data_IF_825708588818
#
_entry.id   IF_825708588818
#
_cell.length_a   1.000
_cell.length_b   1.000
_cell.length_c   1.000
_cell.angle_alpha   90.00
_cell.angle_beta   90.00
_cell.angle_gamma   90.00
#
_symmetry.space_group_name_H-M   'P 1'
#
loop_
_entity.id
_entity.type
_entity.pdbx_description
1 polymer ?
#
# COMPACT_ATOMS: atom_id res chain seq x y z
N UNK A 1 -59.48 -45.33 -17.35
CA UNK A 1 -58.35 -44.17 -18.05
C UNK A 1 -57.34 -43.28 -17.33
N UNK A 2 -56.34 -43.52 -16.77
CA UNK A 2 -55.20 -42.89 -17.66
C UNK A 2 -55.55 -41.17 -17.73
N UNK A 3 -54.42 -40.45 -17.26
CA UNK A 3 -53.60 -40.20 -17.57
C UNK A 3 -52.52 -39.56 -16.77
N UNK A 4 -51.38 -39.44 -16.32
CA UNK A 4 -49.53 -38.72 -15.92
C UNK A 4 -50.18 -37.28 -16.51
N UNK A 5 -50.06 -36.64 -15.92
CA UNK A 5 -49.87 -34.85 -15.85
C UNK A 5 -48.06 -34.21 -15.46
N UNK A 6 -47.58 -34.01 -15.63
CA UNK A 6 -46.31 -33.83 -14.64
C UNK A 6 -46.79 -31.96 -14.68
N UNK A 7 -45.91 -31.21 -13.96
CA UNK A 7 -46.10 -29.78 -13.90
C UNK A 7 -44.68 -29.46 -14.25
N UNK A 8 -44.75 -28.41 -15.10
CA UNK A 8 -43.42 -27.40 -15.09
C UNK A 8 -43.26 -26.83 -14.21
N UNK A 9 -41.97 -27.06 -13.70
CA UNK A 9 -41.39 -25.57 -12.80
C UNK A 9 -40.48 -25.09 -13.35
N UNK A 10 -41.04 -23.85 -14.50
CA UNK A 10 -40.56 -23.11 -14.94
C UNK A 10 -39.09 -23.03 -14.40
N UNK A 11 -38.19 -22.52 -14.52
CA UNK A 11 -37.08 -21.54 -14.54
C UNK A 11 -37.20 -20.19 -14.37
N UNK A 12 -37.49 -19.40 -12.56
CA UNK A 12 -37.00 -18.57 -12.58
C UNK A 12 -36.33 -17.79 -12.81
N UNK A 13 -35.69 -17.23 -14.18
CA UNK A 13 -34.90 -16.31 -14.11
C UNK A 13 -34.93 -15.08 -13.12
N UNK A 14 -33.93 -15.02 -12.11
CA UNK A 14 -34.02 -13.81 -11.34
C UNK A 14 -33.35 -12.42 -11.86
N UNK A 15 -34.60 -11.19 -12.08
CA UNK A 15 -34.24 -10.46 -12.89
C UNK A 15 -33.34 -9.98 -11.64
N UNK A 16 -32.19 -9.16 -11.85
CA UNK A 16 -32.08 -8.06 -11.52
C UNK A 16 -32.27 -6.81 -12.01
N UNK A 17 -32.90 -6.20 -10.94
CA UNK A 17 -33.11 -5.01 -11.20
C UNK A 17 -32.67 -4.00 -11.40
N UNK A 18 -33.03 -3.39 -12.65
CA UNK A 18 -32.80 -2.51 -13.44
C UNK A 18 -33.11 -1.03 -12.96
N UNK A 19 -32.49 -1.01 -11.28
CA UNK A 19 -32.45 0.67 -10.86
C UNK A 19 -30.89 0.93 -11.00
N UNK A 20 -31.23 2.45 -11.35
CA UNK A 20 -30.40 2.87 -12.34
C UNK A 20 -28.92 3.36 -11.91
N UNK A 21 -28.23 2.97 -12.60
CA UNK A 21 -26.82 3.33 -12.31
C UNK A 21 -26.29 4.69 -12.53
N UNK A 22 -26.55 5.21 -11.38
CA UNK A 22 -25.71 6.47 -10.96
C UNK A 22 -24.45 6.49 -11.31
N UNK A 23 -24.21 7.15 -12.54
CA UNK A 23 -22.74 7.06 -12.99
C UNK A 23 -21.76 8.49 -12.24
N UNK A 24 -21.49 8.06 -11.32
CA UNK A 24 -20.96 9.45 -10.64
C UNK A 24 -19.42 9.84 -11.12
N UNK A 25 -19.17 11.04 -11.01
CA UNK A 25 -17.59 11.99 -11.08
C UNK A 25 -16.80 11.22 -11.12
N UNK A 26 -15.72 11.14 -12.49
CA UNK A 26 -14.94 10.82 -12.18
C UNK A 26 -13.91 10.98 -10.63
N UNK A 27 -13.46 9.86 -10.30
CA UNK A 27 -12.52 10.22 -8.87
C UNK A 27 -11.33 9.66 -8.97
N UNK A 28 -10.07 10.98 -9.04
CA UNK A 28 -8.86 10.72 -9.18
C UNK A 28 -8.13 9.71 -8.27
N UNK A 29 -7.16 8.52 -9.33
CA UNK A 29 -6.55 7.88 -8.32
C UNK A 29 -5.59 8.61 -7.72
N UNK A 30 -4.54 7.07 -6.66
CA UNK A 30 -3.47 8.03 -5.82
C UNK A 30 -2.53 6.87 -6.61
N UNK A 31 -1.09 7.34 -6.48
CA UNK A 31 0.28 7.11 -7.30
C UNK A 31 0.84 6.19 -5.78
N UNK A 32 0.99 5.17 -6.26
CA UNK A 32 2.43 4.13 -5.45
C UNK A 32 3.44 3.84 -6.05
N UNK A 33 4.26 3.56 -5.14
CA UNK A 33 5.44 2.87 -5.62
C UNK A 33 6.06 1.76 -5.31
N UNK A 34 6.69 0.48 -6.18
CA UNK A 34 7.36 -0.29 -5.40
C UNK A 34 8.33 -0.94 -5.87
N UNK A 35 9.93 -1.25 -5.09
CA UNK A 35 10.83 -1.82 -5.93
C UNK A 35 10.39 -3.65 -5.76
N UNK A 36 10.80 -4.03 -6.88
CA UNK A 36 11.26 -5.65 -7.16
C UNK A 36 12.15 -5.73 -7.95
N UNK A 37 13.25 -6.69 -7.64
CA UNK A 37 14.26 -7.49 -8.94
C UNK A 37 13.63 -8.06 -9.52
N UNK A 38 12.35 -8.57 -9.65
CA UNK A 38 11.73 -8.91 -11.28
C UNK A 38 12.30 -8.23 -12.26
N UNK A 39 12.72 -8.38 -13.44
CA UNK A 39 12.35 -7.25 -14.45
C UNK A 39 10.91 -6.98 -14.73
N UNK A 40 11.00 -5.43 -15.75
CA UNK A 40 9.48 -4.65 -15.93
C UNK A 40 8.73 -5.69 -16.98
N UNK A 41 9.97 -6.43 -18.18
CA UNK A 41 9.26 -7.65 -18.71
C UNK A 41 7.91 -8.63 -18.08
N UNK A 42 8.43 -9.00 -17.01
CA UNK A 42 8.26 -10.29 -16.41
C UNK A 42 6.66 -9.26 -15.70
N UNK A 43 7.39 -8.21 -14.48
CA UNK A 43 5.98 -7.34 -14.16
C UNK A 43 5.18 -6.89 -14.54
N UNK A 44 5.27 -6.54 -16.06
CA UNK A 44 3.86 -5.95 -17.10
C UNK A 44 3.35 -7.21 -17.67
N UNK A 45 3.60 -8.34 -17.36
CA UNK A 45 3.03 -9.52 -17.60
C UNK A 45 1.77 -10.19 -16.66
N UNK A 46 2.96 -10.16 -15.47
CA UNK A 46 2.04 -10.77 -14.21
C UNK A 46 1.31 -10.05 -13.04
N UNK A 47 1.77 -8.69 -12.71
CA UNK A 47 1.42 -7.63 -11.74
C UNK A 47 2.41 -8.50 -10.50
N UNK A 48 1.50 -8.01 -9.66
CA UNK A 48 2.45 -8.68 -8.01
C UNK A 48 0.99 -9.16 -7.84
N UNK A 49 1.02 -10.22 -6.83
CA UNK A 49 0.42 -11.05 -6.25
C UNK A 49 1.08 -11.42 -5.02
N UNK A 50 -0.01 -11.95 -3.36
CA UNK A 50 0.81 -12.29 -2.57
C UNK A 50 0.96 -13.59 -2.48
N UNK A 51 2.05 -14.26 -1.69
CA UNK A 51 2.79 -15.53 -1.81
C UNK A 51 1.98 -16.23 -1.27
N UNK A 52 0.55 -15.92 -0.19
CA UNK A 52 -0.19 -17.31 0.39
C UNK A 52 -2.09 -16.05 0.23
N UNK A 53 -2.50 -16.79 -1.06
CA UNK A 53 -3.28 -16.35 -1.12
C UNK A 53 -5.14 -16.37 -0.73
N UNK A 54 -4.89 -17.59 0.27
CA UNK A 54 -6.06 -17.75 1.24
C UNK A 54 -6.86 -16.98 2.20
N UNK A 55 -6.05 -15.90 2.37
CA UNK A 55 -6.76 -14.88 3.45
C UNK A 55 -7.86 -14.20 2.73
N UNK A 56 -8.10 -14.15 1.47
CA UNK A 56 -9.24 -13.48 0.38
C UNK A 56 -9.95 -11.89 1.24
N UNK A 57 -11.13 -12.47 1.67
CA UNK A 57 -11.50 -10.64 2.06
C UNK A 57 -10.89 -10.01 3.48
N UNK A 58 -10.24 -11.20 4.20
CA UNK A 58 -9.85 -10.52 5.42
C UNK A 58 -8.36 -10.57 5.41
N UNK A 59 -7.79 -10.19 3.60
CA UNK A 59 -6.24 -10.08 3.95
C UNK A 59 -5.64 -9.17 4.83
N UNK A 60 -6.43 -8.05 4.64
CA UNK A 60 -5.58 -6.87 5.41
C UNK A 60 -4.93 -7.14 6.76
N UNK A 61 -6.48 -7.72 7.18
CA UNK A 61 -6.11 -8.23 8.64
C UNK A 61 -5.00 -9.14 9.05
N UNK A 62 -4.80 -10.22 8.06
CA UNK A 62 -3.90 -11.14 8.61
C UNK A 62 -2.58 -10.59 8.13
N UNK A 63 -2.71 -9.35 7.19
CA UNK A 63 -0.87 -8.60 6.90
C UNK A 63 -0.72 -8.20 7.57
N UNK A 64 -1.74 -7.58 8.68
CA UNK A 64 -1.18 -6.45 9.75
C UNK A 64 -0.99 -7.40 11.12
N UNK A 65 -1.26 -8.18 11.22
CA UNK A 65 -1.77 -9.18 12.30
C UNK A 65 -2.56 -9.12 13.10
N UNK A 66 -3.55 -8.49 12.79
CA UNK A 66 -4.77 -7.89 13.88
C UNK A 66 -5.62 -8.38 14.66
N UNK A 67 -4.75 -9.96 15.08
CA UNK A 67 -4.99 -11.02 16.18
C UNK A 67 -4.10 -10.78 17.43
N UNK A 68 -3.06 -10.30 16.84
CA UNK A 68 -1.59 -9.76 17.54
C UNK A 68 -1.81 -8.64 18.88
N UNK A 69 -2.74 -7.87 18.44
CA UNK A 69 -2.36 -6.75 19.04
C UNK A 69 -2.99 -7.13 20.53
N UNK A 70 -2.42 -6.67 21.59
CA UNK A 70 -3.11 -6.27 22.89
C UNK A 70 -3.61 -5.16 23.42
N UNK A 71 -3.38 -4.20 22.88
CA UNK A 71 -4.26 -2.55 22.69
C UNK A 71 -4.25 -1.45 21.76
N UNK A 72 -4.14 -0.42 22.18
CA UNK A 72 -4.12 0.62 20.84
C UNK A 72 -2.74 1.29 20.67
N UNK A 73 -2.12 0.66 21.48
CA UNK A 73 -0.50 0.74 21.15
C UNK A 73 0.17 -0.10 20.07
N UNK A 74 -0.30 -1.51 19.92
CA UNK A 74 0.23 -2.68 18.87
C UNK A 74 0.73 -3.42 19.31
N UNK A 75 1.54 -4.24 18.53
CA UNK A 75 1.80 -5.60 18.91
C UNK A 75 2.98 -5.36 20.12
N UNK A 76 2.58 -5.98 20.93
CA UNK A 76 3.93 -5.69 22.05
C UNK A 76 4.59 -4.62 22.59
N UNK A 77 3.26 -3.17 22.33
CA UNK A 77 3.74 -2.16 22.42
C UNK A 77 4.66 -1.84 21.48
N UNK A 78 4.55 -2.08 20.17
CA UNK A 78 5.37 -1.86 19.10
C UNK A 78 4.36 -1.55 17.90
N UNK A 79 5.13 -0.79 17.03
CA UNK A 79 4.08 -0.74 15.65
C UNK A 79 4.04 -1.86 14.95
N UNK A 80 3.00 -2.07 14.12
CA UNK A 80 3.02 -3.58 13.23
C UNK A 80 4.13 -3.37 12.05
N UNK A 81 4.03 -4.42 12.20
CA UNK A 81 4.82 -4.64 10.18
C UNK A 81 3.71 -5.04 9.26
N UNK A 82 3.69 -5.03 8.06
CA UNK A 82 2.95 -6.24 6.87
C UNK A 82 3.79 -7.22 6.74
N UNK A 83 2.94 -8.53 6.32
CA UNK A 83 3.18 -9.80 6.19
C UNK A 83 3.46 -10.18 4.46
N UNK A 84 4.64 -9.54 3.62
CA UNK A 84 4.61 -9.77 2.49
C UNK A 84 4.51 -10.86 1.50
N UNK A 85 4.11 -12.03 2.38
CA UNK A 85 3.23 -13.32 2.05
C UNK A 85 1.76 -12.89 1.66
N UNK A 86 1.17 -11.95 2.71
CA UNK A 86 -0.13 -11.79 2.63
C UNK A 86 -0.99 -11.02 2.21
N UNK A 87 0.31 -9.95 1.53
CA UNK A 87 -0.20 -8.44 0.93
C UNK A 87 1.18 -8.16 0.02
N UNK A 88 0.96 -7.17 -0.98
CA UNK A 88 1.58 -6.43 -1.69
C UNK A 88 1.88 -5.48 -1.10
N UNK A 89 3.57 -5.41 -0.21
CA UNK A 89 3.34 -3.84 0.23
C UNK A 89 4.39 -2.56 -0.99
N UNK A 90 3.69 -1.37 -0.57
CA UNK A 90 4.15 -0.59 -1.63
C UNK A 90 4.45 0.93 -1.19
N UNK A 91 4.69 1.67 -1.33
CA UNK A 91 4.95 3.13 -0.28
C UNK A 91 4.14 3.93 -1.19
N UNK A 92 4.04 5.29 -0.56
CA UNK A 92 3.56 6.48 -1.23
C UNK A 92 4.23 7.73 -1.87
N UNK A 93 5.59 7.43 -1.52
CA UNK A 93 6.07 8.10 -1.70
C UNK A 93 7.95 7.41 -2.31
N UNK A 94 8.36 7.93 -3.53
CA UNK A 94 9.27 7.64 -4.60
C UNK A 94 10.63 7.32 -3.87
N UNK A 95 10.77 8.68 -3.00
CA UNK A 95 12.18 8.53 -2.22
C UNK A 95 12.58 7.21 -1.16
N UNK A 96 11.18 6.94 -0.89
CA UNK A 96 10.90 5.80 -0.21
C UNK A 96 11.25 4.27 -0.86
N UNK A 97 10.97 4.24 -1.95
CA UNK A 97 10.71 3.03 -3.01
C UNK A 97 11.87 2.07 -2.70
N UNK A 98 13.04 2.97 -2.90
CA UNK A 98 14.81 2.20 -2.91
C UNK A 98 15.64 1.81 -1.61
N UNK A 99 14.27 1.73 -0.32
CA UNK A 99 14.58 1.12 0.88
C UNK A 99 14.41 0.28 0.92
N UNK A 100 13.66 -0.49 0.11
CA UNK A 100 13.33 -2.16 -0.13
C UNK A 100 13.27 -3.10 -1.52
N UNK A 101 13.92 -4.45 -1.11
CA UNK A 101 14.94 -4.58 -0.18
C UNK A 101 15.98 -4.48 -0.88
N UNK A 102 16.67 -4.00 -0.49
CA UNK A 102 18.36 -3.70 -1.02
C UNK A 102 19.35 -3.30 -0.27
N UNK A 103 20.17 -4.65 0.19
CA UNK A 103 21.43 -4.49 0.42
C UNK A 103 22.08 -4.30 -0.71
N UNK A 104 22.60 -3.39 -1.40
CA UNK A 104 23.74 -3.15 -2.59
C UNK A 104 23.58 -4.01 -3.48
N UNK A 105 22.71 -3.75 -4.50
CA UNK A 105 21.75 -5.12 -5.50
C UNK A 105 21.20 -3.89 -6.35
N UNK A 106 21.22 -3.97 -8.42
CA UNK A 106 20.14 -3.24 -8.89
C UNK A 106 18.55 -3.97 -9.18
N UNK A 107 17.92 -2.79 -8.94
CA UNK A 107 16.76 -3.24 -9.17
C UNK A 107 15.75 -2.39 -10.04
N UNK A 108 14.72 -2.67 -10.54
CA UNK A 108 13.27 -1.76 -10.52
C UNK A 108 12.38 -1.34 -9.55
N UNK A 109 12.28 0.06 -9.64
CA UNK A 109 11.09 0.93 -9.30
C UNK A 109 9.69 0.82 -10.02
N UNK A 110 8.87 0.32 -9.29
CA UNK A 110 7.37 0.23 -10.14
C UNK A 110 6.87 1.74 -10.11
N UNK A 111 5.96 2.48 -10.69
CA UNK A 111 5.08 3.53 -10.33
C UNK A 111 4.02 2.75 -10.75
N UNK A 112 2.57 3.17 -10.01
CA UNK A 112 1.94 2.22 -9.87
C UNK A 112 0.29 2.89 -9.15
N UNK A 113 -0.89 2.94 -10.24
CA UNK A 113 -2.09 3.76 -9.95
C UNK A 113 -3.02 2.40 -9.68
N UNK A 114 -3.51 3.12 -8.28
CA UNK A 114 -4.33 2.65 -7.98
C UNK A 114 -5.30 3.35 -6.80
N UNK A 115 -6.57 3.21 -6.79
CA UNK A 115 -7.44 3.94 -5.80
C UNK A 115 -6.89 4.37 -4.45
N UNK A 116 -7.54 5.86 -3.80
CA UNK A 116 -6.78 6.30 -2.80
C UNK A 116 -6.71 5.01 -1.14
N UNK A 117 -6.18 5.35 -0.79
CA UNK A 117 -5.57 4.58 0.26
C UNK A 117 -6.66 4.89 1.31
N UNK A 118 -7.42 3.50 1.99
CA UNK A 118 -8.21 3.19 3.22
C UNK A 118 -7.66 3.03 5.03
N UNK A 119 -7.81 4.47 5.42
CA UNK A 119 -7.36 4.04 7.06
C UNK A 119 -8.04 3.50 7.66
N UNK A 120 -6.93 2.98 8.54
CA UNK A 120 -7.30 1.36 9.84
C UNK A 120 -8.09 2.89 10.84
N UNK A 121 -8.59 2.00 11.52
CA UNK A 121 -9.23 3.03 12.98
C UNK A 121 -9.46 1.70 14.06
N UNK A 122 -9.22 2.19 15.11
CA UNK A 122 -9.39 1.73 16.44
C UNK A 122 -10.95 0.94 16.83
N UNK A 123 -11.49 0.51 17.10
CA UNK A 123 -12.87 0.41 17.06
C UNK A 123 -13.04 0.67 18.55
N UNK A 124 -12.52 0.96 20.00
CA UNK A 124 -12.92 1.34 20.99
C UNK A 124 -11.50 1.45 22.01
N UNK A 125 -11.98 2.12 23.52
CA UNK A 125 -10.10 2.64 23.83
C UNK A 125 -9.65 1.53 24.13
N UNK A 126 -8.72 0.53 24.33
CA UNK A 126 -7.19 -0.09 24.78
C UNK A 126 -8.19 -1.60 24.81
N UNK A 127 -8.99 -2.02 23.53
CA UNK A 127 -9.09 -3.37 23.05
C UNK A 127 -8.14 -3.78 22.01
N UNK A 128 -7.76 -3.00 20.73
CA UNK A 128 -6.36 -3.35 19.97
C UNK A 128 -7.63 -3.50 19.07
N UNK A 129 -8.91 -3.48 18.90
CA UNK A 129 -10.13 -4.19 17.83
C UNK A 129 -9.84 -3.12 16.84
N UNK A 130 -9.67 -2.61 15.87
CA UNK A 130 -9.68 -2.20 14.19
C UNK A 130 -10.49 -2.71 13.12
N UNK A 131 -10.84 -1.59 12.60
CA UNK A 131 -11.41 -1.56 11.20
C UNK A 131 -11.45 -0.33 10.42
N UNK A 132 -11.54 -0.92 8.85
CA UNK A 132 -11.47 0.01 7.96
C UNK A 132 -12.55 1.25 7.77
N UNK A 133 -11.93 2.36 7.80
CA UNK A 133 -12.65 4.14 7.69
C UNK A 133 -13.18 4.12 6.17
N UNK A 134 -14.35 2.89 6.32
CA UNK A 134 -14.98 3.41 4.63
C UNK A 134 -15.62 4.64 4.53
N UNK A 135 -15.22 5.13 3.48
CA UNK A 135 -15.91 6.45 2.31
C UNK A 135 -16.11 6.21 1.66
N UNK A 136 -17.70 7.03 0.82
CA UNK A 136 -17.91 6.72 -0.16
C UNK A 136 -17.20 6.24 -1.64
N UNK A 137 -15.68 6.76 -1.46
CA UNK A 137 -15.15 6.22 -2.55
C UNK A 137 -14.39 4.99 -2.09
N UNK A 138 -14.51 4.46 -1.44
CA UNK A 138 -13.64 3.16 -0.66
C UNK A 138 -14.62 1.84 -1.57
N UNK A 139 -13.49 0.94 -2.57
CA UNK A 139 -13.71 -0.45 -2.92
C UNK A 139 -14.85 -0.95 -2.23
N UNK A 140 -15.50 -1.63 -2.80
CA UNK A 140 -16.09 -2.81 -1.88
C UNK A 140 -16.11 -4.16 -1.86
N UNK A 141 -15.16 -4.63 -3.14
CA UNK A 141 -14.24 -5.70 -3.02
C UNK A 141 -13.11 -5.70 -2.37
N UNK A 142 -13.10 -6.47 -1.36
CA UNK A 142 -11.59 -5.92 -0.90
C UNK A 142 -10.07 -6.20 -1.27
N UNK A 143 -10.26 -7.01 -2.42
CA UNK A 143 -9.18 -7.13 -3.33
C UNK A 143 -8.71 -5.82 -3.99
N UNK A 144 -9.54 -4.75 -4.01
CA UNK A 144 -9.31 -3.81 -5.00
C UNK A 144 -8.83 -2.50 -3.45
N UNK A 145 -9.11 -2.48 -2.19
CA UNK A 145 -8.47 -2.00 -1.10
C UNK A 145 -6.80 -1.78 -1.31
N UNK A 146 -6.57 -0.28 -1.07
CA UNK A 146 -5.18 -0.10 -0.36
C UNK A 146 -5.44 0.37 0.74
N UNK A 147 -4.51 -0.32 1.69
CA UNK A 147 -4.45 0.11 3.20
C UNK A 147 -3.58 1.24 3.38
N UNK A 148 -3.66 2.29 4.40
CA UNK A 148 -2.89 3.13 4.69
C UNK A 148 -2.28 2.63 6.24
N UNK A 149 -0.96 1.68 6.29
CA UNK A 149 -0.33 1.03 6.83
C UNK A 149 0.32 2.24 8.01
N UNK A 150 0.96 2.76 7.53
CA UNK A 150 1.64 4.41 7.53
C UNK A 150 0.92 4.65 9.09
N UNK A 151 0.10 5.52 8.32
CA UNK A 151 -1.03 6.03 9.39
C UNK A 151 -1.24 4.88 10.65
N UNK A 152 -1.85 4.16 10.64
CA UNK A 152 -1.43 3.36 11.69
C UNK A 152 -0.51 3.21 12.12
N UNK A 153 0.57 2.92 11.65
CA UNK A 153 2.01 2.60 12.79
C UNK A 153 2.17 4.43 13.27
N UNK A 154 1.85 5.42 12.57
CA UNK A 154 2.41 6.51 13.34
C UNK A 154 1.06 6.72 14.44
N UNK A 155 0.41 6.19 14.31
CA UNK A 155 -0.79 6.50 15.39
C UNK A 155 -0.72 5.61 16.86
N UNK A 156 0.16 3.71 16.37
CA UNK A 156 0.95 3.04 17.05
C UNK A 156 1.61 3.61 18.21
N UNK A 157 2.43 4.41 17.21
CA UNK A 157 3.44 5.52 18.42
C UNK A 157 3.42 5.79 18.67
N UNK A 158 2.44 7.17 18.37
CA UNK A 158 2.07 8.33 19.15
C UNK A 158 1.39 8.05 20.50
N UNK A 159 0.81 6.86 20.95
CA UNK A 159 0.11 6.25 21.37
C UNK A 159 1.46 5.41 22.70
N UNK A 160 2.51 4.92 22.28
CA UNK A 160 3.04 4.05 23.00
C UNK A 160 4.12 5.22 23.54
N UNK A 161 5.00 6.23 22.71
CA UNK A 161 5.11 7.65 23.45
C UNK A 161 4.38 8.41 24.40
N UNK A 162 3.05 8.71 24.13
CA UNK A 162 2.57 8.77 25.15
C UNK A 162 2.21 7.94 26.38
N UNK A 163 2.35 7.01 25.99
CA UNK A 163 2.20 6.26 27.80
C UNK A 163 3.65 5.94 28.10
N UNK A 164 4.92 5.91 27.19
CA UNK A 164 5.97 5.56 28.44
C UNK A 164 6.49 7.15 28.23
N UNK A 165 6.30 8.24 28.22
CA UNK A 165 6.93 9.25 27.68
C UNK A 165 7.69 9.53 28.95
N UNK A 166 7.44 9.49 29.98
CA UNK A 166 7.84 9.63 31.38
C UNK A 166 8.40 9.04 31.92
N UNK A 167 9.01 7.62 31.33
CA UNK A 167 9.89 6.67 31.88
C UNK A 167 10.99 5.96 31.28
N UNK A 168 11.12 6.34 30.19
CA UNK A 168 12.37 5.53 28.91
C UNK A 168 12.96 7.09 28.39
N UNK A 169 13.87 7.17 27.96
CA UNK A 169 14.64 8.22 27.25
C UNK A 169 14.74 7.66 25.96
N UNK A 170 14.71 6.18 25.57
CA UNK A 170 14.99 6.09 24.40
C UNK A 170 14.04 5.78 23.44
N UNK A 171 12.53 6.02 23.92
CA UNK A 171 11.48 5.32 23.40
C UNK A 171 11.14 5.62 21.96
N UNK A 172 11.61 7.23 21.25
CA UNK A 172 11.33 6.90 20.00
C UNK A 172 12.33 6.22 19.66
N UNK A 173 13.59 5.22 19.90
CA UNK A 173 14.41 4.68 18.87
C UNK A 173 13.88 3.55 18.43
N UNK A 174 12.97 2.91 19.22
CA UNK A 174 12.12 1.48 18.86
C UNK A 174 11.08 1.17 18.64
N UNK A 175 10.36 3.01 19.03
CA UNK A 175 8.54 2.58 18.54
C UNK A 175 8.33 3.20 17.16
N UNK A 176 9.29 3.88 16.58
CA UNK A 176 9.33 4.82 15.57
C UNK A 176 9.88 4.63 14.15
N UNK A 177 10.23 3.26 14.12
CA UNK A 177 11.47 3.18 12.78
C UNK A 177 10.42 2.59 11.64
N UNK A 178 9.12 2.05 11.84
CA UNK A 178 8.45 2.09 10.55
C UNK A 178 8.23 3.35 9.36
N UNK A 179 8.39 4.67 10.25
CA UNK A 179 7.14 5.46 9.59
C UNK A 179 8.24 6.04 8.03
N UNK A 180 9.19 6.05 7.55
CA UNK A 180 9.64 6.84 6.99
C UNK A 180 9.50 5.78 5.40
N UNK A 181 8.85 4.55 5.72
CA UNK A 181 8.86 3.99 4.46
C UNK A 181 7.20 4.15 4.08
N UNK A 182 6.24 5.23 4.31
CA UNK A 182 4.67 5.77 4.04
C UNK A 182 4.30 4.73 3.04
N UNK A 183 4.21 3.34 4.38
CA UNK A 183 3.74 2.20 3.67
C UNK A 183 2.27 2.18 3.17
N UNK A 184 1.81 1.61 2.26
CA UNK A 184 0.78 1.18 1.70
C UNK A 184 0.40 -0.19 1.41
N UNK A 185 -0.34 -0.60 1.65
CA UNK A 185 -0.63 -2.47 1.35
C UNK A 185 -1.67 -2.54 0.34
N UNK A 186 -1.45 -3.68 -0.67
CA UNK A 186 -2.68 -4.71 -1.69
C UNK A 186 -2.73 -5.50 -1.66
N UNK A 187 -4.18 -6.21 -1.99
CA UNK A 187 -3.99 -7.50 -1.70
C UNK A 187 -2.87 -8.21 -3.46
N UNK A 188 -3.01 -7.22 -4.67
CA UNK A 188 -2.70 -7.43 -5.70
C UNK A 188 -2.65 -6.01 -6.09
N UNK A 189 -1.57 -6.22 -7.25
CA UNK A 189 -1.60 -5.15 -8.22
C UNK A 189 -1.31 -5.67 -9.64
N UNK A 190 -2.48 -5.17 -10.42
CA UNK A 190 -2.94 -6.10 -12.17
C UNK A 190 -2.03 -5.39 -12.80
N UNK A 191 -1.51 -6.29 -13.75
CA UNK A 191 -0.50 -5.45 -15.10
C UNK A 191 -1.16 -4.18 -15.18
N UNK A 192 -2.33 -4.09 -15.68
CA UNK A 192 -2.92 -2.64 -15.86
C UNK A 192 -2.68 -1.14 -15.17
N UNK A 193 -2.62 -1.64 -13.56
CA UNK A 193 -2.31 -1.10 -12.83
C UNK A 193 -0.83 -0.42 -12.47
N UNK A 194 -0.27 -0.87 -13.18
CA UNK A 194 1.41 -0.59 -13.22
C UNK A 194 1.51 0.56 -14.63
N UNK A 195 2.10 1.63 -14.39
CA UNK A 195 2.19 2.62 -15.06
C UNK A 195 3.55 2.72 -15.69
N UNK A 196 4.53 2.12 -15.05
CA UNK A 196 5.92 2.07 -16.12
C UNK A 196 6.95 1.67 -14.95
N UNK A 197 7.99 1.77 -15.33
CA UNK A 197 9.08 1.15 -14.37
C UNK A 197 10.72 2.23 -14.75
N UNK A 198 11.87 2.19 -13.76
CA UNK A 198 12.87 2.45 -14.07
C UNK A 198 13.97 1.91 -13.44
N UNK A 199 15.29 1.59 -13.87
CA UNK A 199 16.02 1.08 -12.93
C UNK A 199 16.89 1.84 -11.81
N UNK A 200 16.52 1.36 -10.65
CA UNK A 200 17.38 1.90 -9.61
C UNK A 200 18.94 1.11 -8.72
N UNK A 201 19.75 2.28 -8.54
CA UNK A 201 20.78 1.77 -8.16
C UNK A 201 20.90 2.34 -6.73
N UNK A 202 21.65 1.47 -5.65
CA UNK A 202 21.61 1.81 -4.34
C UNK A 202 22.89 1.37 -4.12
N UNK A 203 23.59 2.22 -3.27
CA UNK A 203 25.30 2.17 -3.19
C UNK A 203 25.54 3.24 -1.22
N UNK A 204 25.94 1.98 -0.42
CA UNK A 204 26.28 2.42 0.94
C UNK A 204 26.88 3.93 0.95
N UNK A 205 26.62 4.96 1.49
CA UNK A 205 27.30 6.57 1.98
C UNK A 205 27.32 6.55 3.25
N UNK A 206 28.80 7.33 3.62
CA UNK A 206 29.31 7.33 4.82
C UNK A 206 28.48 8.67 5.10
N UNK A 207 27.58 9.07 4.91
CA UNK A 207 26.87 10.60 5.30
C UNK A 207 25.74 10.14 6.17
N UNK A 208 25.97 11.22 7.28
CA UNK A 208 24.81 11.16 8.35
C UNK A 208 23.65 12.08 7.78
N UNK A 209 22.85 11.57 7.44
CA UNK A 209 21.29 12.15 7.04
C UNK A 209 20.93 12.34 8.52
N UNK A 210 19.86 13.71 8.49
CA UNK A 210 19.08 14.06 9.78
C UNK A 210 17.51 13.52 9.12
N UNK A 211 16.64 12.69 9.85
CA UNK A 211 15.90 11.86 9.94
C UNK A 211 14.47 12.74 10.52
N UNK A 212 13.83 13.39 10.17
CA UNK A 212 12.60 14.06 11.05
C UNK A 212 11.81 12.91 11.34
N UNK A 213 11.54 12.24 12.89
CA UNK A 213 11.08 11.44 12.96
C UNK A 213 9.53 12.12 13.91
N UNK A 214 8.38 11.81 13.40
CA UNK A 214 6.82 12.27 13.87
C UNK A 214 6.64 12.16 15.57
N UNK A 215 7.41 11.66 15.74
CA UNK A 215 7.59 11.12 17.57
C UNK A 215 8.15 12.15 18.31
N UNK A 216 8.72 13.28 17.96
CA UNK A 216 9.64 14.74 18.71
C UNK A 216 9.88 15.65 17.92
N UNK A 217 10.27 16.60 18.72
CA UNK A 217 10.97 18.16 18.27
C UNK A 217 12.40 18.14 18.04
N UNK A 218 12.68 16.59 17.57
CA UNK A 218 14.52 15.66 17.74
C UNK A 218 14.53 15.39 16.36
N UNK A 219 14.93 15.88 15.36
CA UNK A 219 15.72 15.65 14.51
C UNK A 219 17.02 14.67 14.68
N UNK A 220 16.87 13.64 14.09
CA UNK A 220 17.78 12.38 14.22
C UNK A 220 18.96 11.80 13.32
N UNK A 221 20.13 11.74 13.17
CA UNK A 221 21.08 10.88 12.75
C UNK A 221 21.22 9.58 11.93
N UNK A 222 21.33 9.10 11.17
CA UNK A 222 21.35 8.07 10.26
C UNK A 222 22.37 7.85 9.36
N UNK A 223 23.01 6.90 9.13
CA UNK A 223 23.95 6.57 7.61
C UNK A 223 22.60 6.77 6.92
N UNK A 224 23.08 7.57 5.81
CA UNK A 224 22.47 7.23 4.77
C UNK A 224 23.02 6.30 3.41
N UNK A 225 22.00 6.21 2.74
CA UNK A 225 22.28 5.28 1.17
C UNK A 225 21.76 5.76 0.42
N UNK A 226 23.04 6.61 -0.80
CA UNK A 226 22.20 6.94 -2.05
C UNK A 226 21.38 5.98 -2.85
N UNK A 227 20.76 6.78 -3.66
CA UNK A 227 20.03 5.66 -4.66
C UNK A 227 20.18 7.00 -6.29
N UNK A 228 20.53 6.20 -7.38
CA UNK A 228 20.05 6.96 -8.99
C UNK A 228 19.24 6.03 -9.56
N UNK A 229 18.36 6.47 -10.85
CA UNK A 229 17.80 5.91 -11.42
C UNK A 229 18.80 5.86 -13.05
N UNK A 230 18.85 4.78 -12.91
CA UNK A 230 19.74 4.53 -14.54
C UNK A 230 18.37 3.97 -15.70
N UNK A 231 19.28 3.74 -16.62
CA UNK A 231 18.54 4.12 -18.17
C UNK A 231 17.41 4.88 -18.30
N UNK A 232 16.53 4.61 -19.22
CA UNK A 232 15.23 4.89 -19.55
C UNK A 232 14.02 4.68 -18.69
N UNK A 233 13.49 5.36 -18.95
CA UNK A 233 11.62 4.85 -18.30
C UNK A 233 11.16 4.02 -18.81
N UNK A 234 10.92 2.87 -18.41
CA UNK A 234 9.98 1.72 -19.38
C UNK A 234 8.46 1.95 -19.13
N UNK A 235 8.04 1.97 -20.14
CA UNK A 235 6.85 2.06 -20.28
C UNK A 235 6.18 0.78 -20.47
N UNK A 236 4.81 0.62 -19.55
CA UNK A 236 3.81 -0.63 -19.66
C UNK A 236 2.78 -0.09 -20.80
N UNK A 237 2.94 -1.14 -21.72
CA UNK A 237 1.91 -0.81 -23.22
C UNK A 237 0.58 -1.48 -22.11
N UNK A 238 0.59 -2.42 -21.24
CA UNK A 238 -0.53 -3.36 -20.78
C UNK A 238 -1.68 -1.91 -19.42
N UNK A 239 -0.86 -0.49 -19.61
CA UNK A 239 -1.04 0.24 -18.29
C UNK A 239 -3.06 0.40 -18.94
N UNK A 240 -3.67 0.82 -18.23
CA UNK A 240 -5.06 1.15 -18.34
C UNK A 240 -5.14 2.83 -18.08
N UNK A 241 -5.57 3.61 -18.83
CA UNK A 241 -5.88 4.95 -18.17
C UNK A 241 -6.85 5.12 -17.16
N UNK A 242 -7.83 4.28 -16.76
CA UNK A 242 -9.21 4.27 -16.16
C UNK A 242 -8.84 3.08 -15.77
N UNK A 243 -10.03 2.43 -14.60
CA UNK A 243 -10.81 1.56 -13.74
C UNK A 243 -12.53 1.96 -13.51
N UNK A 244 -13.01 0.82 -13.73
CA UNK A 244 -14.27 0.73 -13.40
C UNK A 244 -14.09 -0.23 -11.77
N UNK A 245 -15.03 0.22 -10.60
CA UNK A 245 -15.26 -0.31 -9.12
C UNK A 245 -16.06 0.27 -8.59
N UNK A 246 -16.82 -1.10 -8.07
CA UNK A 246 -17.64 -0.34 -7.14
C UNK A 246 -17.53 0.10 -5.49
N UNK A 247 -17.59 1.07 -5.35
CA UNK A 247 -17.68 1.88 -4.39
C UNK A 247 -18.67 2.18 -3.28
N UNK A 248 -18.32 2.41 -1.92
CA UNK A 248 -19.17 3.10 -1.14
C UNK A 248 -19.21 1.99 0.21
N UNK A 249 -20.85 1.97 0.20
CA UNK A 249 -20.75 1.09 1.61
C UNK A 249 -22.23 0.08 1.15
N UNK A 250 -22.11 -1.22 2.22
CA UNK A 250 -23.30 -2.33 1.77
C UNK A 250 -24.23 -1.66 1.88
N UNK A 251 -25.42 -1.67 0.84
CA UNK A 251 -26.60 -0.90 0.69
C UNK A 251 -26.50 0.17 0.48
N UNK A 252 -25.54 1.18 -0.43
CA UNK A 252 -25.65 2.02 -0.55
C UNK A 252 -23.96 2.28 -1.50
N UNK A 253 -24.11 1.47 -2.86
CA UNK A 253 -23.23 1.55 -3.50
C UNK A 253 -23.38 2.36 -5.07
N UNK A 254 -22.06 2.39 -5.61
CA UNK A 254 -22.25 3.02 -7.14
C UNK A 254 -21.32 2.26 -7.86
N UNK A 255 -21.07 2.47 -8.98
CA UNK A 255 -20.10 2.52 -10.27
C UNK A 255 -19.73 3.87 -10.62
N UNK A 256 -17.98 3.73 -10.10
CA UNK A 256 -16.94 4.82 -10.26
C UNK A 256 -16.03 4.66 -10.94
N UNK A 257 -16.10 5.45 -11.60
CA UNK A 257 -14.70 5.53 -12.95
C UNK A 257 -13.34 5.66 -12.61
N UNK A 258 -12.40 5.14 -11.78
CA UNK A 258 -11.01 5.66 -11.36
C UNK A 258 -10.34 6.74 -12.74
N UNK A 259 -10.09 8.05 -12.57
CA UNK A 259 -9.24 8.05 -13.69
C UNK A 259 -7.80 8.53 -13.43
N UNK A 260 -6.70 7.74 -14.29
CA UNK A 260 -5.41 8.13 -13.97
C UNK A 260 -4.62 8.36 -14.81
N UNK A 261 -5.32 8.94 -15.45
CA UNK A 261 -4.23 10.00 -16.42
C UNK A 261 -3.56 10.98 -16.07
N UNK A 262 -3.83 11.81 -15.01
CA UNK A 262 -2.99 12.59 -14.25
C UNK A 262 -1.93 11.82 -13.18
N UNK A 263 -2.20 10.68 -12.73
CA UNK A 263 -1.77 10.15 -11.72
C UNK A 263 -0.23 9.43 -12.61
N UNK A 264 -0.57 9.07 -14.04
CA UNK A 264 0.40 8.53 -14.77
C UNK A 264 1.70 9.72 -15.37
N UNK A 265 0.94 10.94 -15.52
CA UNK A 265 1.80 12.40 -15.70
C UNK A 265 2.57 12.30 -14.68
N UNK A 266 2.02 12.32 -13.41
CA UNK A 266 2.56 12.77 -12.20
C UNK A 266 3.67 11.45 -12.60
N UNK A 267 3.52 10.87 -12.46
CA UNK A 267 4.78 9.28 -12.17
C UNK A 267 5.93 9.40 -12.75
N UNK A 268 5.68 9.83 -14.36
CA UNK A 268 6.63 10.25 -15.07
C UNK A 268 7.19 11.47 -14.96
N UNK A 269 6.35 12.63 -14.65
CA UNK A 269 7.36 13.75 -14.39
C UNK A 269 8.22 13.64 -13.01
N UNK A 270 7.77 13.10 -12.02
CA UNK A 270 8.22 12.52 -10.54
C UNK A 270 9.68 11.85 -10.58
N UNK A 271 9.73 10.66 -11.56
CA UNK A 271 10.56 9.74 -12.18
C UNK A 271 11.93 10.85 -12.66
N UNK A 272 11.39 11.94 -13.63
CA UNK A 272 12.40 12.21 -14.48
C UNK A 272 12.82 13.56 -13.53
N UNK A 273 12.14 13.88 -12.88
CA UNK A 273 13.20 14.75 -12.15
C UNK A 273 13.77 14.20 -11.20
N UNK A 274 13.77 13.20 -10.36
CA UNK A 274 14.89 12.51 -9.64
C UNK A 274 15.97 12.53 -10.18
N UNK A 275 15.63 11.68 -11.53
CA UNK A 275 16.64 10.64 -12.29
C UNK A 275 17.72 12.05 -12.61
N UNK A 276 17.29 13.45 -12.68
CA UNK A 276 18.10 14.15 -13.59
C UNK A 276 18.20 15.30 -12.03
N UNK A 277 18.39 15.27 -11.05
CA UNK A 277 18.97 15.59 -9.77
C UNK A 277 19.45 14.34 -8.45
N UNK A 278 19.97 13.39 -9.17
CA UNK A 278 20.65 12.45 -8.46
C UNK A 278 21.31 12.89 -6.95
N UNK A 279 22.38 14.30 -7.04
CA UNK A 279 22.71 14.42 -6.10
C UNK A 279 21.88 14.80 -4.55
N UNK A 280 20.69 14.74 -4.66
CA UNK A 280 19.81 14.76 -3.28
C UNK A 280 19.09 13.80 -3.58
N UNK A 281 19.33 12.26 -3.69
CA UNK A 281 18.11 11.27 -3.36
C UNK A 281 18.92 10.05 -2.65
N UNK A 282 18.71 10.99 -1.20
CA UNK A 282 19.02 9.70 -0.22
C UNK A 282 18.04 8.99 0.64
N UNK A 283 18.06 7.56 1.08
CA UNK A 283 17.50 7.46 1.89
C UNK A 283 17.91 6.78 3.26
N UNK A 284 17.37 6.40 4.53
CA UNK A 284 17.98 6.37 5.62
C UNK A 284 18.23 5.12 5.47
N UNK A 285 19.45 4.36 6.19
CA UNK A 285 20.14 3.23 6.40
C UNK A 285 19.72 2.96 7.33
N UNK A 286 18.73 2.85 7.76
CA UNK A 286 17.47 2.38 9.03
C UNK A 286 17.47 0.76 8.57
N UNK A 287 17.66 0.06 9.82
CA UNK A 287 16.53 -1.37 9.82
C UNK A 287 15.13 -0.91 10.05
N UNK A 288 14.45 -1.37 8.59
CA UNK A 288 12.98 -1.31 8.34
C UNK A 288 12.51 -2.47 8.97
N UNK A 289 12.18 -2.53 10.02
CA UNK A 289 10.87 -3.95 10.39
C UNK A 289 10.09 -3.38 9.05
N UNK A 290 9.74 -4.11 8.03
CA UNK A 290 8.71 -4.34 7.16
C UNK A 290 9.00 -5.51 6.62
N UNK A 291 8.27 -6.41 7.04
CA UNK A 291 7.92 -8.01 6.78
C UNK A 291 8.67 -8.78 6.07
N UNK A 292 9.64 -9.55 6.50
CA UNK A 292 10.42 -10.29 6.13
C UNK A 292 10.89 -10.33 4.87
N UNK A 293 11.30 -9.09 3.98
CA UNK A 293 12.11 -9.17 2.61
C UNK A 293 13.66 -9.38 3.14
N UNK A 294 13.81 -8.72 4.99
CA UNK A 294 14.81 -9.42 5.54
C UNK A 294 15.04 -11.17 5.48
N UNK A 295 15.22 -11.46 4.88
CA UNK A 295 16.59 -13.08 4.99
C UNK A 295 17.52 -12.84 6.21
#
# INVERSE_FOLDING_TARGET
MSFFSTKNTSLQSNFIPEDGLEFSNKSQGMLYYRSDTRSPEQIFKLGFSPRLPEFQNEWWKEAIKSRGYIDDLGIDYRAVDSDPSVCVCMTTKLESAPIFPLSQENCYIYAIALPEFTQIKYLGKGTGDITLSRTGGTPLDPKNIVIDLHNLQSKQVGNICRFFGSQTKNLGLYAGWPLHAYEALTYRVLPQSIICAIRCQREALDLQIEVDCILGEKLRLCAGKQFTFTGNIIENQHFSMGQLLYVGRPGKSKLCEMDYTLVKERAVAEITNIKNQPEYCFTPNIYYGLGGKTF
#
